data_IF_228069172836
#
_entry.id   IF_228069172836
#
_cell.length_a   1.000
_cell.length_b   1.000
_cell.length_c   1.000
_cell.angle_alpha   90.00
_cell.angle_beta   90.00
_cell.angle_gamma   90.00
#
_symmetry.space_group_name_H-M   'P 1'
#
loop_
_entity.id
_entity.type
_entity.pdbx_description
1 polymer ?
#
# COMPACT_ATOMS: atom_id res chain seq x y z
N UNK A 1 -23.55 -25.75 -35.83
CA UNK A 1 -22.23 -24.73 -35.99
C UNK A 1 -22.48 -23.72 -34.62
N UNK A 2 -21.95 -24.16 -33.17
CA UNK A 2 -21.35 -23.06 -32.76
C UNK A 2 -20.44 -22.21 -33.19
N UNK A 3 -20.32 -20.83 -32.89
CA UNK A 3 -19.48 -19.64 -32.63
C UNK A 3 -19.09 -18.93 -31.49
N UNK A 4 -17.89 -19.28 -31.19
CA UNK A 4 -17.25 -18.36 -29.90
C UNK A 4 -16.16 -17.78 -30.70
N UNK A 5 -15.74 -16.09 -29.62
CA UNK A 5 -14.23 -15.97 -29.79
C UNK A 5 -13.95 -15.06 -28.89
N UNK A 6 -12.94 -14.78 -28.21
CA UNK A 6 -12.02 -14.93 -26.99
C UNK A 6 -11.95 -13.14 -27.19
N UNK A 7 -12.13 -12.59 -28.13
CA UNK A 7 -11.90 -11.44 -28.96
C UNK A 7 -13.11 -10.67 -29.45
N UNK A 8 -13.16 -8.77 -28.13
CA UNK A 8 -14.58 -8.26 -28.05
C UNK A 8 -14.58 -7.87 -29.42
N UNK A 9 -15.45 -8.13 -30.18
CA UNK A 9 -15.72 -7.40 -31.56
C UNK A 9 -17.28 -8.19 -32.06
N UNK A 10 -17.72 -7.34 -33.36
CA UNK A 10 -18.67 -8.03 -34.20
C UNK A 10 -18.18 -8.75 -34.94
N UNK A 11 -18.77 -9.83 -35.29
CA UNK A 11 -18.01 -10.79 -36.35
C UNK A 11 -19.95 -10.66 -37.46
N UNK A 12 -19.10 -10.72 -38.78
CA UNK A 12 -20.63 -10.57 -39.69
C UNK A 12 -20.12 -11.91 -40.33
N UNK A 13 -21.22 -12.57 -40.08
CA UNK A 13 -20.94 -13.78 -41.25
C UNK A 13 -22.24 -13.65 -42.16
N UNK A 14 -22.21 -13.96 -43.34
CA UNK A 14 -23.24 -14.47 -44.67
C UNK A 14 -23.31 -15.82 -44.56
N UNK A 15 -24.59 -16.41 -43.99
CA UNK A 15 -25.24 -17.93 -44.75
C UNK A 15 -25.99 -17.79 -46.02
N UNK A 16 -24.85 -18.50 -46.49
CA UNK A 16 -24.89 -18.69 -48.06
C UNK A 16 -25.65 -20.22 -48.00
N UNK A 17 -27.30 -20.06 -48.56
CA UNK A 17 -27.92 -21.81 -48.73
C UNK A 17 -27.51 -22.04 -50.63
N UNK A 18 -27.66 -22.85 -51.09
CA UNK A 18 -27.86 -23.29 -52.38
C UNK A 18 -29.03 -24.48 -52.28
N UNK A 19 -30.05 -24.21 -53.31
CA UNK A 19 -30.63 -25.00 -53.18
C UNK A 19 -30.75 -26.46 -54.04
N UNK A 20 -31.47 -27.20 -53.96
CA UNK A 20 -31.26 -28.68 -54.20
C UNK A 20 -31.85 -29.16 -55.95
N UNK A 21 -32.66 -27.88 -56.10
CA UNK A 21 -33.25 -27.43 -57.56
C UNK A 21 -32.14 -28.08 -57.98
N UNK A 22 -32.93 -27.99 -60.11
CA UNK A 22 -31.62 -28.14 -61.28
C UNK A 22 -30.79 -26.77 -61.21
N UNK A 23 -31.67 -25.60 -61.11
CA UNK A 23 -30.88 -24.16 -60.96
C UNK A 23 -29.82 -24.01 -59.93
N UNK A 24 -29.90 -24.72 -58.76
CA UNK A 24 -28.87 -24.36 -57.74
C UNK A 24 -28.70 -23.11 -57.12
N UNK A 25 -30.60 -22.32 -56.71
CA UNK A 25 -30.49 -21.13 -56.54
C UNK A 25 -29.60 -20.99 -55.01
N UNK A 26 -29.58 -19.89 -55.16
CA UNK A 26 -28.47 -19.06 -54.04
C UNK A 26 -29.13 -18.38 -53.55
N UNK A 27 -29.24 -18.17 -51.87
CA UNK A 27 -29.91 -17.68 -50.73
C UNK A 27 -28.73 -17.20 -50.08
N UNK A 28 -28.87 -15.84 -49.42
CA UNK A 28 -27.84 -15.43 -48.47
C UNK A 28 -28.45 -14.66 -47.51
N UNK A 29 -28.16 -14.75 -46.28
CA UNK A 29 -28.47 -13.66 -44.96
C UNK A 29 -27.15 -13.66 -44.19
N UNK A 30 -27.63 -11.79 -43.97
CA UNK A 30 -26.24 -11.65 -42.68
C UNK A 30 -26.68 -11.82 -41.72
N UNK A 31 -25.28 -12.42 -40.66
CA UNK A 31 -25.51 -12.79 -39.72
C UNK A 31 -24.96 -12.04 -38.35
N UNK A 32 -24.86 -11.14 -37.73
CA UNK A 32 -24.17 -10.86 -36.43
C UNK A 32 -23.75 -11.44 -35.37
N UNK A 33 -22.53 -11.50 -34.88
CA UNK A 33 -22.44 -11.92 -33.86
C UNK A 33 -21.83 -11.59 -32.81
N UNK A 34 -22.31 -10.53 -32.14
CA UNK A 34 -21.63 -9.77 -30.62
C UNK A 34 -20.72 -10.48 -29.73
N UNK A 35 -20.06 -10.53 -29.93
CA UNK A 35 -18.70 -10.98 -28.83
C UNK A 35 -18.33 -10.07 -27.68
N UNK A 36 -19.20 -9.58 -26.76
CA UNK A 36 -18.66 -8.99 -25.58
C UNK A 36 -18.05 -9.93 -24.38
N UNK A 37 -17.29 -8.60 -23.78
CA UNK A 37 -16.77 -9.03 -22.35
C UNK A 37 -17.17 -8.11 -21.66
N UNK A 38 -16.77 -8.79 -19.82
CA UNK A 38 -17.24 -7.76 -19.00
C UNK A 38 -16.28 -8.66 -17.76
N UNK A 39 -15.85 -8.09 -16.70
CA UNK A 39 -15.52 -8.71 -15.79
C UNK A 39 -15.99 -7.79 -14.26
N UNK A 40 -15.87 -8.83 -13.17
CA UNK A 40 -16.50 -8.88 -11.41
C UNK A 40 -15.15 -8.33 -10.96
N UNK A 41 -15.00 -7.34 -10.33
CA UNK A 41 -14.50 -7.16 -8.81
C UNK A 41 -14.96 -7.13 -7.74
N UNK A 42 -14.26 -7.97 -6.79
CA UNK A 42 -15.19 -8.59 -5.57
C UNK A 42 -14.00 -7.95 -4.23
N UNK A 43 -14.49 -7.57 -3.12
CA UNK A 43 -13.88 -7.27 -1.98
C UNK A 43 -14.05 -8.55 -1.09
N UNK A 44 -13.09 -9.47 -0.74
CA UNK A 44 -13.09 -10.64 -0.16
C UNK A 44 -12.57 -10.39 1.15
N UNK A 45 -12.03 -9.50 1.92
CA UNK A 45 -11.87 -8.44 3.23
C UNK A 45 -12.73 -8.08 3.95
N UNK A 46 -13.02 -8.60 4.99
CA UNK A 46 -13.87 -7.39 6.01
C UNK A 46 -12.93 -6.41 6.23
N UNK A 47 -13.90 -5.28 6.95
CA UNK A 47 -13.35 -3.85 7.79
C UNK A 47 -12.62 -4.14 8.50
N UNK A 48 -11.49 -3.27 8.52
CA UNK A 48 -9.95 -3.83 9.14
C UNK A 48 -9.67 -1.92 9.86
N UNK A 49 -8.89 -2.70 10.99
CA UNK A 49 -9.36 -1.50 12.06
C UNK A 49 -7.54 -1.42 12.26
N UNK A 50 -6.78 -0.35 11.84
CA UNK A 50 -5.51 -0.12 12.61
C UNK A 50 -5.12 1.19 12.54
N UNK A 51 -4.22 1.41 13.77
CA UNK A 51 -3.86 2.55 14.29
C UNK A 51 -2.58 3.44 13.22
N UNK A 52 -2.92 4.57 13.34
CA UNK A 52 -1.97 5.49 12.92
C UNK A 52 -0.37 5.03 12.82
N UNK A 53 0.19 4.69 11.65
CA UNK A 53 1.67 4.17 11.23
C UNK A 53 1.58 2.49 10.92
N UNK A 54 0.39 2.16 10.62
CA UNK A 54 -0.11 0.75 10.28
C UNK A 54 -0.50 0.61 8.78
N UNK A 55 -0.52 -0.39 8.42
CA UNK A 55 -0.65 -0.89 7.06
C UNK A 55 -1.78 -1.66 7.30
N UNK A 56 -2.97 -1.36 6.53
CA UNK A 56 -4.37 -2.27 6.42
C UNK A 56 -4.18 -2.87 4.72
N UNK A 57 -4.18 -4.41 4.64
CA UNK A 57 -4.32 -4.98 3.67
C UNK A 57 -5.90 -5.93 3.17
N UNK A 58 -6.17 -5.19 1.77
CA UNK A 58 -7.99 -5.91 1.46
C UNK A 58 -7.35 -6.85 0.56
N UNK A 59 -8.08 -7.82 0.14
CA UNK A 59 -8.05 -8.89 -0.72
C UNK A 59 -8.80 -8.81 -1.70
N UNK A 60 -8.74 -8.02 -3.02
CA UNK A 60 -9.36 -8.21 -4.10
C UNK A 60 -9.32 -8.85 -5.40
N UNK A 61 -10.73 -9.27 -5.61
CA UNK A 61 -10.76 -10.60 -6.69
C UNK A 61 -11.08 -10.45 -7.72
N UNK A 62 -10.64 -9.94 -9.07
CA UNK A 62 -10.61 -9.50 -10.27
C UNK A 62 -10.91 -10.18 -11.18
N UNK A 63 -12.04 -11.06 -11.46
CA UNK A 63 -12.51 -11.97 -12.65
C UNK A 63 -12.66 -11.92 -13.81
N UNK A 64 -12.55 -12.16 -14.31
CA UNK A 64 -13.46 -11.79 -16.15
C UNK A 64 -14.42 -12.63 -16.08
N UNK A 65 -15.80 -12.27 -17.07
CA UNK A 65 -16.93 -12.49 -17.05
C UNK A 65 -17.22 -12.98 -18.41
N UNK A 66 -18.13 -14.11 -19.36
CA UNK A 66 -18.29 -14.36 -20.10
C UNK A 66 -17.46 -15.54 -20.90
N UNK A 67 -17.37 -15.84 -21.97
CA UNK A 67 -16.85 -16.97 -22.51
C UNK A 67 -15.21 -17.08 -22.32
N UNK A 68 -15.01 -16.02 -22.43
CA UNK A 68 -13.16 -16.21 -22.34
C UNK A 68 -12.65 -16.13 -20.60
N UNK A 69 -11.86 -17.56 -20.43
CA UNK A 69 -11.25 -17.06 -18.72
C UNK A 69 -10.00 -16.13 -18.91
N UNK A 70 -10.27 -15.34 -19.20
CA UNK A 70 -9.20 -13.93 -19.62
C UNK A 70 -9.39 -12.98 -19.73
N UNK A 71 -8.84 -11.78 -19.22
CA UNK A 71 -8.56 -10.46 -20.01
C UNK A 71 -8.28 -10.38 -21.17
N UNK A 72 -9.07 -9.67 -22.26
CA UNK A 72 -8.30 -9.37 -23.35
C UNK A 72 -7.22 -7.83 -23.10
N UNK A 73 -7.51 -6.92 -22.15
CA UNK A 73 -6.98 -6.19 -22.23
C UNK A 73 -6.45 -5.93 -20.74
N UNK A 74 -5.07 -5.25 -20.60
CA UNK A 74 -4.34 -5.17 -19.17
C UNK A 74 -5.97 -4.19 -18.04
N UNK A 75 -5.64 -4.96 -17.04
CA UNK A 75 -6.43 -4.53 -16.15
C UNK A 75 -5.72 -3.08 -15.05
N UNK A 76 -6.02 -2.06 -15.07
CA UNK A 76 -5.28 -1.08 -14.21
C UNK A 76 -6.10 -0.79 -12.85
N UNK A 77 -5.48 -0.73 -11.78
CA UNK A 77 -6.09 -0.56 -10.53
C UNK A 77 -5.78 0.73 -9.87
N UNK A 78 -6.97 1.46 -9.28
CA UNK A 78 -6.65 2.55 -8.67
C UNK A 78 -7.42 3.12 -7.58
N UNK A 79 -6.93 3.58 -6.40
CA UNK A 79 -7.84 3.93 -5.25
C UNK A 79 -8.48 5.41 -5.02
N UNK A 80 -9.77 5.73 -4.18
CA UNK A 80 -10.02 7.03 -3.89
C UNK A 80 -10.35 6.84 -2.47
N UNK A 81 -10.74 7.95 -1.50
CA UNK A 81 -10.92 7.72 -1.07
C UNK A 81 -10.22 7.89 0.45
N UNK A 82 -8.71 8.10 -0.21
CA UNK A 82 -8.07 7.81 1.14
C UNK A 82 -7.89 8.60 1.85
N UNK A 83 -7.46 8.32 3.53
CA UNK A 83 -7.07 9.22 4.59
C UNK A 83 -6.07 10.30 4.33
N UNK A 84 -5.75 11.55 4.60
CA UNK A 84 -5.27 12.20 4.76
C UNK A 84 -3.71 11.60 5.08
N UNK A 85 -2.41 11.76 4.49
CA UNK A 85 -1.41 11.32 5.28
C UNK A 85 -1.01 9.74 4.86
N UNK A 86 -2.09 9.04 4.32
CA UNK A 86 -1.87 7.66 3.58
C UNK A 86 -1.85 7.38 1.95
N UNK A 87 -0.93 6.14 2.07
CA UNK A 87 -1.26 5.96 0.37
C UNK A 87 -1.24 4.12 0.73
N UNK A 88 -1.73 3.89 -0.84
CA UNK A 88 -2.82 2.76 -1.51
C UNK A 88 -1.48 2.41 -2.36
N UNK A 89 -1.65 1.16 -2.53
CA UNK A 89 -0.55 0.24 -3.53
C UNK A 89 -1.18 -0.96 -3.78
N UNK A 90 -0.86 -1.46 -4.84
CA UNK A 90 -1.77 -2.87 -5.42
C UNK A 90 -0.24 -3.41 -5.47
N UNK A 91 -0.80 -5.11 -4.83
CA UNK A 91 0.32 -6.10 -5.55
C UNK A 91 -0.72 -7.16 -6.18
N UNK A 92 -0.76 -7.75 -7.51
CA UNK A 92 0.25 -6.88 -8.39
C UNK A 92 -0.72 -5.81 -8.77
N UNK A 93 0.68 -4.72 -9.15
CA UNK A 93 -0.31 -2.94 -9.63
C UNK A 93 -1.19 -3.35 -10.67
N UNK A 94 -1.15 -4.51 -11.35
CA UNK A 94 -1.98 -4.96 -12.76
C UNK A 94 -2.20 -5.59 -12.90
N UNK A 95 -3.39 -6.69 -13.43
CA UNK A 95 -3.60 -7.48 -13.91
C UNK A 95 -3.25 -8.18 -16.16
N UNK A 96 -2.25 -8.18 -16.13
CA UNK A 96 -2.46 -8.92 -17.09
C UNK A 96 -3.04 -9.01 -18.24
N UNK A 97 -2.73 -8.89 -19.70
CA UNK A 97 -3.80 -9.03 -20.63
C UNK A 97 -3.44 -10.77 -20.90
N UNK A 98 -4.32 -11.66 -20.88
CA UNK A 98 -4.77 -13.13 -20.99
C UNK A 98 -4.44 -13.49 -19.80
N UNK A 99 -4.44 -12.85 -18.01
CA UNK A 99 -4.86 -13.33 -16.98
C UNK A 99 -5.59 -13.75 -16.89
N UNK A 100 -6.16 -14.69 -16.22
CA UNK A 100 -7.99 -15.15 -15.85
C UNK A 100 -7.95 -14.39 -14.54
N UNK A 101 -8.58 -15.29 -13.67
CA UNK A 101 -9.29 -14.97 -12.19
C UNK A 101 -7.55 -14.65 -11.13
N UNK A 102 -7.93 -13.51 -10.80
CA UNK A 102 -6.64 -13.13 -10.39
C UNK A 102 -7.05 -12.01 -9.12
N UNK A 103 -6.71 -12.39 -8.15
CA UNK A 103 -6.16 -12.25 -6.93
C UNK A 103 -5.51 -10.23 -5.97
N UNK A 104 -5.76 -9.54 -6.11
CA UNK A 104 -5.16 -8.80 -5.78
C UNK A 104 -5.04 -8.08 -5.12
N UNK A 105 -4.19 -7.45 -4.04
CA UNK A 105 -4.06 -7.02 -2.65
C UNK A 105 -3.82 -5.88 -2.31
N UNK A 106 -5.05 -4.87 -1.69
CA UNK A 106 -4.56 -3.70 -1.86
C UNK A 106 -4.20 -3.10 -0.62
N UNK A 107 -2.94 -2.58 0.03
CA UNK A 107 -2.18 -2.33 1.00
C UNK A 107 -2.25 -0.88 1.32
N UNK A 108 -2.80 -0.53 1.83
CA UNK A 108 -2.90 0.87 2.44
C UNK A 108 -1.99 1.48 3.71
N UNK A 109 -1.14 2.27 3.70
CA UNK A 109 -0.14 2.41 4.41
C UNK A 109 -0.57 3.74 5.07
N UNK A 110 -0.80 4.00 6.23
CA UNK A 110 -0.92 5.18 7.18
C UNK A 110 -0.23 5.47 7.69
N UNK A 111 0.38 6.53 8.17
CA UNK A 111 1.73 7.70 8.91
C UNK A 111 1.63 7.74 10.62
N UNK A 112 2.48 7.42 10.76
CA UNK A 112 2.21 7.39 12.43
C UNK A 112 2.70 9.04 12.95
N UNK A 113 2.02 8.85 14.41
CA UNK A 113 1.96 10.52 14.68
C UNK A 113 2.94 10.41 15.66
N UNK A 114 3.89 11.33 15.26
CA UNK A 114 5.36 11.70 16.16
C UNK A 114 4.81 12.99 17.22
N UNK A 115 4.89 12.22 18.60
CA UNK A 115 4.88 13.76 19.58
C UNK A 115 5.83 14.19 19.37
N UNK A 116 5.76 15.97 19.34
CA UNK A 116 7.34 16.65 19.84
C UNK A 116 7.74 16.76 20.87
N UNK A 117 7.47 15.63 21.55
CA UNK A 117 8.62 16.05 22.97
C UNK A 117 9.78 14.83 22.48
N UNK A 118 9.27 13.67 21.45
CA UNK A 118 10.61 12.68 21.37
C UNK A 118 11.76 13.52 20.31
N UNK A 119 11.80 14.91 19.58
CA UNK A 119 12.73 14.80 18.35
C UNK A 119 13.62 15.61 19.43
N UNK A 120 13.38 15.87 20.83
CA UNK A 120 14.63 16.54 21.41
C UNK A 120 15.63 16.09 22.24
N UNK A 121 15.76 14.19 21.94
CA UNK A 121 16.33 13.58 23.00
C UNK A 121 18.03 12.78 21.91
N UNK A 122 18.10 13.56 21.14
CA UNK A 122 19.45 13.69 20.15
C UNK A 122 20.25 14.68 20.19
N UNK A 123 19.93 15.38 20.86
CA UNK A 123 21.32 16.53 21.29
C UNK A 123 21.60 17.17 22.27
N UNK A 124 20.76 16.70 23.25
CA UNK A 124 20.85 17.20 24.73
C UNK A 124 22.17 16.42 25.45
N UNK A 125 21.95 14.81 25.22
CA UNK A 125 22.45 13.72 25.59
C UNK A 125 24.21 14.06 25.57
N UNK A 126 24.82 14.46 24.55
CA UNK A 126 26.03 14.77 24.37
C UNK A 126 26.61 16.40 24.96
N UNK A 127 25.59 17.22 25.17
CA UNK A 127 25.96 18.44 25.70
C UNK A 127 26.42 18.42 27.54
N UNK A 128 25.50 17.01 28.31
CA UNK A 128 26.20 16.88 28.95
C UNK A 128 27.26 16.24 29.53
N UNK A 129 27.12 14.97 28.41
CA UNK A 129 28.58 14.45 28.43
C UNK A 129 30.25 15.15 28.16
N UNK A 130 29.59 16.58 27.67
CA UNK A 130 31.05 17.17 26.68
C UNK A 130 31.08 18.30 28.36
N UNK A 131 30.63 18.67 29.11
CA UNK A 131 30.54 19.61 30.28
C UNK A 131 31.31 19.25 31.27
N UNK A 132 30.69 17.65 31.69
CA UNK A 132 31.29 16.66 32.69
C UNK A 132 32.83 16.50 32.01
N UNK A 133 33.23 16.44 31.35
CA UNK A 133 34.72 15.93 30.92
C UNK A 133 35.60 17.27 31.02
N UNK A 134 35.07 18.67 30.54
CA UNK A 134 35.37 19.46 30.41
C UNK A 134 35.71 20.38 32.25
N UNK A 135 34.99 19.99 32.61
CA UNK A 135 34.86 20.29 34.69
C UNK A 135 35.74 19.01 35.15
N UNK A 136 35.94 18.22 34.63
CA UNK A 136 36.91 17.14 35.28
C UNK A 136 38.26 17.17 34.88
N UNK A 137 39.02 18.52 33.88
CA UNK A 137 39.95 18.51 33.23
C UNK A 137 40.44 20.42 33.46
N UNK A 138 39.43 20.66 34.31
CA UNK A 138 40.17 22.20 34.57
C UNK A 138 40.61 22.63 35.72
N UNK A 139 40.63 21.22 36.75
CA UNK A 139 41.47 21.70 37.96
C UNK A 139 42.32 20.50 38.57
N UNK A 140 43.04 19.53 37.51
CA UNK A 140 43.90 18.67 37.52
C UNK A 140 45.59 19.15 37.90
N UNK A 141 46.31 19.83 38.31
CA UNK A 141 47.67 19.92 38.61
C UNK A 141 47.80 18.69 38.30
N UNK A 142 49.17 18.59 37.32
CA UNK A 142 49.28 16.70 36.94
C UNK A 142 49.63 16.03 37.73
N UNK A 143 48.60 14.84 37.40
CA UNK A 143 48.02 13.90 38.57
C UNK A 143 48.51 12.65 37.47
N UNK A 144 49.19 11.54 38.24
CA UNK A 144 50.19 10.51 38.06
C UNK A 144 49.30 9.85 37.12
N UNK A 145 49.62 8.96 36.15
CA UNK A 145 49.57 7.93 35.42
C UNK A 145 48.67 7.40 35.58
N UNK A 146 48.27 6.65 36.54
CA UNK A 146 47.19 5.95 37.12
C UNK A 146 45.72 6.37 37.07
N UNK A 147 45.35 7.59 37.13
CA UNK A 147 43.82 8.29 37.37
C UNK A 147 43.91 8.27 35.58
N UNK A 148 44.21 8.20 34.60
CA UNK A 148 43.87 8.08 33.31
C UNK A 148 43.02 6.60 32.94
N UNK A 149 43.77 5.70 33.55
CA UNK A 149 43.21 4.64 33.07
C UNK A 149 41.63 4.48 34.49
N UNK A 150 41.78 4.78 34.92
CA UNK A 150 40.61 5.14 36.15
C UNK A 150 39.46 6.00 35.46
N UNK A 151 39.55 6.59 34.67
CA UNK A 151 38.71 7.51 33.92
C UNK A 151 38.03 7.23 32.49
N UNK A 152 39.21 6.07 31.83
CA UNK A 152 38.88 5.15 30.75
C UNK A 152 37.96 3.60 31.30
N UNK A 153 38.02 3.28 32.33
CA UNK A 153 37.51 2.13 32.81
C UNK A 153 36.12 2.43 33.60
N UNK A 154 35.99 3.89 34.18
CA UNK A 154 34.30 4.09 34.02
C UNK A 154 33.64 4.90 32.58
N UNK A 155 34.48 5.44 31.60
CA UNK A 155 33.83 5.84 30.70
C UNK A 155 33.58 4.67 29.67
N UNK A 156 33.99 3.16 29.99
CA UNK A 156 34.03 1.86 29.35
C UNK A 156 32.90 1.33 29.90
N UNK A 157 32.47 1.93 31.59
CA UNK A 157 31.58 1.49 32.11
C UNK A 157 30.17 1.83 32.15
N UNK A 158 30.13 3.32 31.76
CA UNK A 158 29.18 4.17 31.36
C UNK A 158 28.64 3.71 29.52
N UNK A 159 29.51 3.28 29.03
CA UNK A 159 28.99 3.25 27.56
C UNK A 159 28.69 1.54 27.85
N UNK A 160 28.48 0.54 28.51
CA UNK A 160 28.38 -1.03 28.82
C UNK A 160 27.17 -0.54 29.83
N UNK A 161 26.49 0.22 29.71
CA UNK A 161 25.18 -0.18 30.79
C UNK A 161 24.04 0.63 29.60
N UNK A 162 24.05 1.01 28.45
CA UNK A 162 23.23 1.90 27.76
C UNK A 162 22.31 0.62 26.82
N UNK A 163 22.35 -0.64 27.39
CA UNK A 163 20.92 -1.68 26.90
C UNK A 163 20.77 -2.06 28.32
N UNK A 164 20.41 -1.31 29.42
CA UNK A 164 19.63 -1.46 30.08
C UNK A 164 18.36 0.33 29.78
N UNK A 165 16.98 -0.81 29.98
CA UNK A 165 15.41 0.03 29.43
C UNK A 165 15.58 0.99 30.52
N UNK A 166 15.32 2.03 29.82
CA UNK A 166 15.46 3.33 31.02
C UNK A 166 13.65 3.48 31.26
N UNK A 167 14.04 3.99 32.98
CA UNK A 167 13.05 5.32 33.56
C UNK A 167 13.29 6.40 33.70
N UNK A 168 12.45 7.25 34.12
CA UNK A 168 12.68 8.42 34.78
C UNK A 168 12.27 9.96 34.41
N UNK A 169 10.86 10.03 34.72
CA UNK A 169 10.73 11.84 34.94
C UNK A 169 10.87 12.81 34.11
N UNK A 170 9.81 13.20 34.15
CA UNK A 170 8.92 14.79 34.08
C UNK A 170 10.36 16.24 33.84
N UNK A 171 9.94 16.82 33.01
CA UNK A 171 10.03 18.27 32.54
C UNK A 171 9.37 18.77 31.80
N UNK A 172 8.47 20.14 32.14
CA UNK A 172 7.88 20.67 31.24
C UNK A 172 8.71 22.20 30.81
N UNK A 173 8.66 22.12 29.82
CA UNK A 173 8.77 23.54 28.81
C UNK A 173 8.39 23.68 27.60
N UNK A 174 8.04 24.46 27.39
CA UNK A 174 6.85 24.76 26.02
C UNK A 174 8.30 25.33 24.87
N UNK A 175 8.04 24.19 23.86
CA UNK A 175 8.36 24.91 22.42
C UNK A 175 8.08 24.27 21.71
N UNK A 176 7.08 24.92 20.35
CA UNK A 176 6.36 24.83 19.40
C UNK A 176 7.08 24.11 18.57
N UNK A 177 7.26 22.52 18.46
CA UNK A 177 7.58 22.00 17.36
C UNK A 177 6.15 21.56 16.89
N UNK A 178 5.93 21.74 15.77
CA UNK A 178 5.08 20.66 14.95
C UNK A 178 5.11 19.63 14.61
N UNK A 179 4.99 18.89 15.65
CA UNK A 179 4.47 17.35 15.77
C UNK A 179 4.10 17.10 14.44
N UNK A 180 3.96 15.93 13.82
CA UNK A 180 3.53 15.21 12.68
C UNK A 180 1.87 14.62 13.25
N UNK A 181 1.03 15.28 12.95
CA UNK A 181 -0.26 14.56 13.83
C UNK A 181 -0.72 13.06 12.95
N UNK A 182 0.01 12.58 12.16
CA UNK A 182 -0.46 11.53 11.77
C UNK A 182 -1.64 11.13 10.97
N UNK A 183 -2.07 9.95 10.37
CA UNK A 183 -3.03 9.77 9.59
C UNK A 183 -4.07 10.15 10.86
N UNK A 184 -5.26 11.04 10.51
CA UNK A 184 -6.22 10.90 11.54
C UNK A 184 -7.03 9.95 11.95
N UNK A 185 -7.89 9.58 12.99
CA UNK A 185 -8.36 8.50 13.24
C UNK A 185 -9.68 9.26 12.71
N UNK A 186 -10.64 8.12 12.71
CA UNK A 186 -12.19 8.03 11.76
C UNK A 186 -11.99 6.61 11.27
N UNK A 187 -13.14 6.48 10.22
CA UNK A 187 -14.27 5.54 9.26
C UNK A 187 -13.70 6.17 7.90
N UNK A 188 -13.17 5.91 7.02
CA UNK A 188 -12.49 5.47 5.68
C UNK A 188 -13.11 4.80 4.86
N UNK A 189 -14.11 4.90 3.23
CA UNK A 189 -14.98 4.18 2.80
C UNK A 189 -13.54 4.15 1.50
N UNK A 190 -12.63 3.49 0.92
CA UNK A 190 -11.89 3.51 0.10
C UNK A 190 -12.37 2.64 -1.14
N UNK A 191 -12.18 3.63 -1.66
CA UNK A 191 -13.06 2.53 -3.64
C UNK A 191 -12.05 2.85 -4.43
N UNK A 192 -11.46 1.27 -4.45
CA UNK A 192 -10.80 0.47 -5.42
C UNK A 192 -11.45 0.50 -7.13
N UNK A 193 -10.95 0.90 -7.96
CA UNK A 193 -11.46 0.97 -9.36
C UNK A 193 -10.56 0.14 -10.28
N UNK A 194 -10.72 -0.72 -10.62
CA UNK A 194 -10.32 -1.70 -11.80
C UNK A 194 -10.86 -1.25 -13.27
N UNK A 195 -10.06 -1.42 -14.13
CA UNK A 195 -10.16 -0.74 -15.34
C UNK A 195 -9.61 -1.55 -16.34
N UNK A 196 -10.38 -2.26 -17.61
CA UNK A 196 -9.75 -2.75 -18.72
C UNK A 196 -10.33 -2.19 -19.83
N UNK A 197 -9.30 -1.73 -20.81
CA UNK A 197 -10.00 -0.83 -22.18
C UNK A 197 -10.93 0.02 -21.59
N UNK A 198 -12.16 -0.07 -21.96
CA UNK A 198 -13.34 0.90 -21.77
C UNK A 198 -14.16 0.70 -20.57
N UNK A 199 -13.99 -0.49 -20.08
CA UNK A 199 -14.86 -1.10 -18.93
C UNK A 199 -14.01 -0.85 -17.50
N UNK A 200 -15.39 -0.58 -16.70
CA UNK A 200 -14.83 0.28 -15.46
C UNK A 200 -15.25 -0.47 -14.32
N UNK A 201 -14.89 -0.74 -13.52
CA UNK A 201 -15.73 -1.26 -12.37
C UNK A 201 -15.01 -0.83 -10.91
N UNK A 202 -16.08 -0.84 -9.81
CA UNK A 202 -15.17 -0.43 -8.14
C UNK A 202 -15.93 -1.32 -7.51
N UNK A 203 -15.20 -1.48 -5.95
CA UNK A 203 -15.40 -2.26 -5.03
C UNK A 203 -14.70 -1.01 -3.90
N UNK A 204 -15.51 -1.12 -2.93
CA UNK A 204 -15.44 -0.51 -1.41
C UNK A 204 -14.75 -1.24 -0.45
N UNK A 205 -13.56 -1.02 0.37
CA UNK A 205 -13.32 -1.20 0.74
C UNK A 205 -13.47 0.07 2.65
N UNK A 206 -13.53 -1.04 3.17
CA UNK A 206 -13.51 0.00 4.65
C UNK A 206 -12.42 -0.15 5.55
N UNK A 207 -11.89 0.78 6.07
CA UNK A 207 -10.66 1.23 6.81
C UNK A 207 -10.97 1.86 8.25
N UNK A 208 -10.79 1.71 9.14
CA UNK A 208 -11.07 2.13 10.25
C UNK A 208 -9.61 2.76 11.35
N UNK A 209 -9.39 4.31 11.41
CA UNK A 209 -7.99 4.36 11.77
C UNK A 209 -8.28 4.64 13.08
N UNK A 210 -7.79 4.45 14.07
CA UNK A 210 -7.82 4.60 16.05
C UNK A 210 -6.29 5.83 16.15
#
# INVERSE_FOLDING_TARGET
MSVSSDVVQNYNFNIVATGSDSGHITHSAGVVFNSTFDFAINNNSAPETVTAGQTASYNLDVKPLGNGSTFPARVTLACSGLPVLSTCSFTPGSVGSGSGDSNVVVNIKTTAAIPASAQTMGSFKYAFAVSLVLLGFGGMKRAPRGKLLGVLFVVLMVVGLENGCGGGSSGGGGGGGAGQPGTPAGNYTITATATSGSLTHSVQVNLTVN
#
